data_IF_484394080547
#
_entry.id   IF_484394080547
#
_cell.length_a   1.000
_cell.length_b   1.000
_cell.length_c   1.000
_cell.angle_alpha   90.00
_cell.angle_beta   90.00
_cell.angle_gamma   90.00
#
_symmetry.space_group_name_H-M   'P 1'
#
loop_
_entity.id
_entity.type
_entity.pdbx_description
1 polymer ?
#
# COMPACT_ATOMS: atom_id res chain seq x y z
N UNK A 1 4.78 -20.63 21.20
CA UNK A 1 3.22 -20.70 20.77
C UNK A 1 3.18 -20.19 19.27
N UNK A 2 3.13 -18.53 19.88
CA UNK A 2 2.60 -18.06 18.13
C UNK A 2 3.11 -18.66 17.09
N UNK A 3 4.96 -18.75 17.28
CA UNK A 3 5.32 -19.00 15.78
C UNK A 3 4.86 -20.50 15.22
N UNK A 4 4.53 -20.89 16.10
CA UNK A 4 4.11 -22.27 15.61
C UNK A 4 2.80 -22.46 15.48
N UNK A 5 1.85 -21.36 15.29
CA UNK A 5 0.67 -21.31 14.77
C UNK A 5 0.89 -20.22 13.69
N UNK A 6 1.81 -19.58 13.18
CA UNK A 6 2.29 -18.60 12.05
C UNK A 6 3.31 -19.75 10.98
N UNK A 7 3.52 -20.70 11.58
CA UNK A 7 4.16 -21.21 10.46
C UNK A 7 3.19 -22.19 10.17
N UNK A 8 2.50 -23.04 10.69
CA UNK A 8 1.17 -24.14 10.30
C UNK A 8 0.42 -22.95 9.52
N UNK A 9 -0.28 -22.18 9.90
CA UNK A 9 -0.95 -20.73 9.23
C UNK A 9 -0.49 -21.15 7.74
N UNK A 10 1.02 -20.71 7.31
CA UNK A 10 1.56 -20.20 6.19
C UNK A 10 1.83 -21.67 5.49
N UNK A 11 2.19 -22.32 6.44
CA UNK A 11 2.42 -24.15 5.09
C UNK A 11 1.27 -24.43 4.55
N UNK A 12 -0.01 -24.37 5.54
CA UNK A 12 -1.11 -24.77 4.61
C UNK A 12 -1.98 -23.88 3.76
N UNK A 13 -1.60 -22.39 4.11
CA UNK A 13 -2.32 -21.25 3.44
C UNK A 13 -4.06 -21.24 3.98
N UNK A 14 -4.11 -20.91 5.78
CA UNK A 14 -5.17 -21.50 5.77
C UNK A 14 -4.52 -20.40 7.27
N UNK A 15 -5.57 -19.40 7.13
CA UNK A 15 -6.05 -18.29 8.29
C UNK A 15 -6.55 -18.70 9.35
N UNK A 16 -6.22 -18.77 10.28
CA UNK A 16 -7.85 -19.25 11.43
C UNK A 16 -8.86 -18.45 11.27
N UNK A 17 -10.10 -18.51 11.41
CA UNK A 17 -11.46 -17.62 10.86
C UNK A 17 -11.40 -16.58 12.03
N UNK A 18 -11.02 -16.58 13.08
CA UNK A 18 -10.71 -16.17 14.75
C UNK A 18 -10.18 -14.30 13.94
N UNK A 19 -9.04 -14.83 13.32
CA UNK A 19 -7.93 -13.77 12.79
C UNK A 19 -8.93 -13.12 11.55
N UNK A 20 -9.94 -13.64 10.90
CA UNK A 20 -10.62 -12.86 9.89
C UNK A 20 -11.45 -12.12 9.99
N UNK A 21 -12.01 -12.31 11.72
CA UNK A 21 -13.42 -11.43 11.82
C UNK A 21 -12.55 -9.75 11.91
N UNK A 22 -13.21 -8.65 11.40
CA UNK A 22 -12.93 -7.42 11.47
C UNK A 22 -13.66 -6.78 11.98
N UNK A 23 -12.94 -5.35 12.90
CA UNK A 23 -14.12 -4.63 13.71
C UNK A 23 -13.98 -3.83 12.47
N UNK A 24 -15.50 -3.08 11.60
CA UNK A 24 -15.47 -1.95 10.62
C UNK A 24 -15.65 -1.11 11.59
N UNK A 25 -14.81 0.46 11.50
CA UNK A 25 -15.20 1.77 12.07
C UNK A 25 -15.25 2.57 10.39
N UNK A 26 -16.50 3.37 10.43
CA UNK A 26 -16.44 4.21 9.18
C UNK A 26 -15.96 5.61 10.47
N UNK A 27 -14.81 6.31 9.25
CA UNK A 27 -14.25 7.39 9.37
C UNK A 27 -14.80 8.44 8.65
N UNK A 28 -15.54 10.06 8.78
CA UNK A 28 -15.64 11.45 8.23
C UNK A 28 -14.35 11.20 7.30
N UNK A 29 -14.88 11.20 5.99
CA UNK A 29 -13.81 11.50 4.74
C UNK A 29 -14.24 12.87 4.38
N UNK A 30 -15.34 13.50 3.98
CA UNK A 30 -15.38 14.79 3.68
C UNK A 30 -17.36 14.71 4.28
N UNK A 31 -17.45 16.42 3.84
CA UNK A 31 -18.63 16.94 4.37
C UNK A 31 -19.56 16.79 3.12
N UNK A 32 -21.21 16.71 3.45
CA UNK A 32 -21.56 16.35 4.66
C UNK A 32 -21.81 15.20 5.21
N UNK A 33 -21.90 15.09 6.36
CA UNK A 33 -21.53 13.41 6.76
C UNK A 33 -23.04 12.90 6.78
N UNK A 34 -23.90 12.79 5.94
CA UNK A 34 -25.19 12.65 5.77
C UNK A 34 -25.66 11.63 4.66
N UNK A 35 -24.21 11.38 3.89
CA UNK A 35 -24.19 9.79 3.01
C UNK A 35 -23.36 9.16 3.10
N UNK A 36 -23.37 8.54 3.62
CA UNK A 36 -22.56 6.94 3.79
C UNK A 36 -21.27 6.65 2.73
N UNK A 37 -20.95 7.52 1.82
CA UNK A 37 -20.07 7.46 0.73
C UNK A 37 -19.43 8.38 0.88
N UNK A 38 -19.40 9.42 2.31
CA UNK A 38 -18.52 10.48 2.88
C UNK A 38 -17.96 9.27 3.70
N UNK A 39 -17.94 8.43 3.85
CA UNK A 39 -17.00 7.91 5.37
C UNK A 39 -16.05 6.80 4.12
N UNK A 40 -14.96 6.82 4.92
CA UNK A 40 -13.97 5.97 4.68
C UNK A 40 -14.38 4.45 5.76
N UNK A 41 -14.25 3.30 5.32
CA UNK A 41 -14.99 1.86 6.19
C UNK A 41 -13.05 1.84 6.65
N UNK A 42 -12.69 1.53 7.69
CA UNK A 42 -11.32 1.26 8.17
C UNK A 42 -11.75 -0.29 9.09
N UNK A 43 -11.02 -1.58 8.61
CA UNK A 43 -10.70 -2.90 8.96
C UNK A 43 -10.48 -3.08 10.51
N UNK A 44 -10.15 -2.99 11.21
CA UNK A 44 -9.62 -3.21 12.27
C UNK A 44 -9.31 -4.92 12.31
N UNK A 45 -7.82 -5.01 11.62
CA UNK A 45 -8.04 -6.71 11.97
C UNK A 45 -7.71 -6.98 13.03
N UNK A 46 -7.80 -8.67 13.56
CA UNK A 46 -6.69 -9.04 15.08
C UNK A 46 -5.44 -8.69 14.79
N UNK A 47 -4.88 -8.46 16.24
CA UNK A 47 -3.55 -8.32 16.27
C UNK A 47 -2.40 -9.31 16.25
N UNK A 48 -2.95 -10.68 15.91
CA UNK A 48 -2.32 -11.51 15.46
C UNK A 48 -2.45 -12.03 14.20
N UNK A 49 -3.36 -11.65 13.16
CA UNK A 49 -3.00 -11.17 12.17
C UNK A 49 -2.33 -10.41 11.29
N UNK A 50 -2.30 -8.89 12.03
CA UNK A 50 -1.45 -7.88 11.40
C UNK A 50 -0.07 -8.15 12.10
N UNK A 51 0.46 -9.11 13.31
CA UNK A 51 1.77 -9.26 13.80
C UNK A 51 2.06 -10.59 12.56
N UNK A 52 1.62 -11.29 11.68
CA UNK A 52 1.44 -12.65 10.87
C UNK A 52 1.97 -11.14 9.30
N UNK A 53 0.99 -10.24 9.17
CA UNK A 53 0.97 -9.88 7.73
C UNK A 53 2.36 -9.19 7.65
N UNK A 54 3.28 -8.44 8.94
CA UNK A 54 4.24 -7.79 9.17
C UNK A 54 5.35 -8.58 9.00
N UNK A 55 5.60 -10.15 9.25
CA UNK A 55 6.36 -10.91 8.86
C UNK A 55 6.43 -11.21 7.39
N UNK A 56 5.50 -11.09 7.28
CA UNK A 56 5.18 -12.34 5.69
C UNK A 56 4.96 -10.55 4.46
N UNK A 57 4.99 -9.71 4.75
CA UNK A 57 5.29 -8.17 4.14
C UNK A 57 7.04 -7.90 3.98
N UNK A 58 7.77 -8.20 5.33
CA UNK A 58 8.84 -8.17 5.11
C UNK A 58 9.89 -9.20 3.90
N UNK A 59 9.47 -10.43 4.08
CA UNK A 59 9.67 -11.42 3.27
C UNK A 59 9.44 -11.71 1.86
N UNK A 60 7.91 -11.04 1.21
CA UNK A 60 7.46 -10.65 -0.02
C UNK A 60 8.49 -9.56 -0.07
N UNK A 61 8.30 -8.58 0.46
CA UNK A 61 9.28 -7.00 -0.17
C UNK A 61 10.75 -7.49 -0.54
N UNK A 62 11.17 -7.89 0.37
CA UNK A 62 12.92 -9.05 0.05
C UNK A 62 12.68 -9.54 -1.27
N UNK A 63 11.93 -10.43 -1.10
CA UNK A 63 11.62 -11.21 -2.96
C UNK A 63 11.24 -10.44 -3.80
N UNK A 64 10.35 -9.28 -3.95
CA UNK A 64 10.09 -8.42 -4.84
C UNK A 64 11.28 -7.47 -4.98
N UNK A 65 11.96 -7.46 -4.89
CA UNK A 65 13.34 -6.29 -4.41
C UNK A 65 14.93 -7.07 -5.03
N UNK A 66 14.75 -8.35 -4.97
CA UNK A 66 15.86 -9.57 -5.14
C UNK A 66 15.70 -9.74 -6.35
N UNK A 67 14.33 -9.36 -6.94
CA UNK A 67 13.89 -10.13 -8.74
C UNK A 67 13.43 -8.94 -9.42
N UNK A 68 13.82 -7.53 -8.74
CA UNK A 68 13.89 -6.33 -9.45
C UNK A 68 12.04 -6.53 -10.06
N UNK A 69 11.32 -6.65 -9.75
CA UNK A 69 10.14 -6.63 -10.11
C UNK A 69 9.37 -5.12 -9.97
N UNK A 70 9.60 -4.84 -8.89
CA UNK A 70 8.91 -2.89 -8.21
C UNK A 70 10.35 -2.57 -9.64
N UNK A 71 9.45 -1.04 -10.21
CA UNK A 71 10.09 -0.22 -10.92
C UNK A 71 11.19 0.73 -9.78
N UNK A 72 11.71 1.21 -10.08
CA UNK A 72 12.43 2.21 -9.64
C UNK A 72 11.76 3.29 -9.37
N UNK A 73 11.09 4.12 -9.69
CA UNK A 73 9.80 4.95 -10.37
C UNK A 73 8.71 4.44 -9.33
N UNK A 74 8.62 3.78 -8.55
CA UNK A 74 7.96 3.35 -7.17
C UNK A 74 8.14 3.80 -5.94
N UNK A 75 7.25 4.96 -5.73
CA UNK A 75 7.85 5.76 -4.51
C UNK A 75 6.81 5.48 -3.28
N UNK A 76 5.78 4.78 -3.59
CA UNK A 76 4.80 4.75 -2.70
C UNK A 76 5.20 3.30 -1.55
N UNK A 77 5.52 3.45 -0.48
CA UNK A 77 5.21 2.25 0.35
C UNK A 77 6.93 1.29 0.32
N UNK A 78 7.29 1.88 -0.27
CA UNK A 78 8.80 1.64 -0.19
C UNK A 78 9.51 2.03 1.04
N UNK A 79 10.79 1.18 1.63
CA UNK A 79 11.87 1.48 2.24
C UNK A 79 12.51 2.67 1.32
N UNK A 80 13.27 3.53 2.04
CA UNK A 80 13.99 4.80 1.85
C UNK A 80 13.62 5.72 0.25
N UNK A 81 12.28 5.40 0.28
CA UNK A 81 11.42 6.06 -0.77
C UNK A 81 10.18 7.16 -0.10
N UNK A 82 10.21 8.55 -0.61
CA UNK A 82 9.20 9.47 0.34
C UNK A 82 8.25 10.20 -0.73
N UNK A 83 7.69 10.99 -0.55
CA UNK A 83 6.75 11.98 -1.61
C UNK A 83 7.92 12.96 -1.78
N UNK A 84 8.80 12.98 -1.00
CA UNK A 84 9.41 13.86 -1.35
C UNK A 84 10.48 13.79 -2.64
N UNK A 85 11.15 12.32 -2.27
CA UNK A 85 11.89 12.31 -3.38
C UNK A 85 11.04 11.48 -4.83
N UNK A 86 10.12 11.24 -4.77
CA UNK A 86 8.93 11.46 -5.83
C UNK A 86 9.06 12.43 -6.76
N UNK A 87 8.70 13.41 -6.12
CA UNK A 87 8.47 14.90 -6.56
C UNK A 87 10.28 15.59 -6.84
N UNK A 88 11.24 15.06 -6.47
CA UNK A 88 12.59 15.45 -6.57
C UNK A 88 12.75 14.66 -8.35
N UNK A 89 12.97 13.72 -8.04
CA UNK A 89 13.34 12.52 -9.45
C UNK A 89 12.04 12.98 -10.70
N UNK A 90 11.05 13.57 -10.27
CA UNK A 90 9.69 13.98 -11.10
C UNK A 90 10.48 15.36 -11.95
N UNK A 91 10.75 16.50 -10.52
CA UNK A 91 11.04 17.57 -10.91
C UNK A 91 12.45 17.81 -11.95
N UNK A 92 13.80 16.76 -11.75
CA UNK A 92 14.39 16.41 -12.48
C UNK A 92 14.41 16.45 -14.07
N UNK A 93 13.79 15.20 -14.28
CA UNK A 93 13.31 14.68 -15.19
C UNK A 93 12.57 16.16 -16.06
N UNK A 94 11.71 16.33 -15.17
CA UNK A 94 10.86 17.41 -16.18
C UNK A 94 11.87 18.76 -17.02
N UNK A 95 12.52 19.06 -16.14
CA UNK A 95 13.62 20.21 -16.15
C UNK A 95 14.53 19.66 -17.47
N UNK A 96 15.36 18.12 -17.10
CA UNK A 96 16.00 18.15 -18.33
C UNK A 96 15.38 17.56 -19.67
N UNK A 97 13.76 17.27 -19.91
CA UNK A 97 12.98 17.48 -21.07
C UNK A 97 13.00 19.04 -21.75
N UNK A 98 12.95 20.03 -20.48
CA UNK A 98 12.77 21.47 -20.54
C UNK A 98 14.26 22.02 -21.61
N UNK A 99 15.27 21.48 -20.86
CA UNK A 99 16.38 22.22 -21.02
C UNK A 99 16.95 21.51 -22.37
N UNK A 100 16.59 20.33 -22.67
CA UNK A 100 16.71 19.89 -24.07
C UNK A 100 15.79 20.38 -25.42
N UNK A 101 14.90 21.33 -24.77
CA UNK A 101 13.55 21.79 -25.76
C UNK A 101 12.54 20.67 -25.97
N UNK A 102 12.50 19.94 -25.48
CA UNK A 102 11.28 18.66 -25.78
C UNK A 102 10.35 19.61 -24.66
N UNK A 103 8.92 19.30 -25.80
CA UNK A 103 7.47 19.39 -24.98
C UNK A 103 7.82 18.22 -24.01
N UNK A 104 7.26 19.19 -22.61
CA UNK A 104 7.13 18.08 -21.39
C UNK A 104 5.42 17.83 -20.91
N UNK A 105 5.17 16.99 -21.11
CA UNK A 105 3.35 17.01 -20.52
C UNK A 105 3.16 16.25 -19.65
N UNK A 106 2.48 16.50 -18.18
CA UNK A 106 2.49 15.54 -17.16
C UNK A 106 1.01 15.28 -17.46
N UNK A 107 0.42 13.73 -16.64
CA UNK A 107 -0.51 13.19 -16.89
C UNK A 107 -0.92 12.51 -15.57
N UNK A 108 -1.70 13.52 -14.54
CA UNK A 108 -1.83 12.94 -13.03
C UNK A 108 -3.53 11.87 -13.22
N UNK A 109 -3.25 10.83 -12.79
CA UNK A 109 -4.34 9.16 -12.59
C UNK A 109 -3.90 9.30 -10.68
N UNK A 110 -5.60 9.17 -10.97
CA UNK A 110 -5.89 8.58 -9.68
C UNK A 110 -6.76 7.58 -9.30
N UNK A 111 -7.19 6.74 -8.83
CA UNK A 111 -8.18 5.35 -8.67
C UNK A 111 -9.09 5.66 -7.50
N UNK A 112 -10.05 5.39 -8.05
CA UNK A 112 -11.50 5.59 -7.43
C UNK A 112 -11.45 4.08 -5.98
N UNK A 113 -11.56 4.45 -5.42
CA UNK A 113 -11.99 3.78 -3.75
C UNK A 113 -10.76 1.91 -4.54
N UNK A 114 -9.32 2.76 -4.89
CA UNK A 114 -8.12 1.39 -4.78
C UNK A 114 -8.24 0.22 -3.84
N UNK A 115 -8.20 1.19 -2.57
CA UNK A 115 -8.35 -0.21 -1.56
C UNK A 115 -9.67 -1.59 -1.25
N UNK A 116 -10.84 -0.86 -1.93
CA UNK A 116 -12.25 -1.79 -2.13
C UNK A 116 -12.29 -2.52 -3.46
N UNK A 117 -11.51 -1.89 -4.44
CA UNK A 117 -11.23 -2.37 -6.06
C UNK A 117 -10.18 -3.86 -6.07
N UNK A 118 -10.08 -4.25 -5.12
CA UNK A 118 -8.75 -5.69 -4.79
C UNK A 118 -9.56 -6.62 -5.15
#
# INVERSE_FOLDING_TARGET
>A
PLCILFKRSIALGIVPNAWKTVIVIPLPKKPPLNRVSNYRPISLTSSFCKVLEIVLRKSILSHLSLSNIISDNQHGFLKGKSTLTQLLTSCCDWYAGLNNGFQTDVVYIDFAKAFDSV
#
